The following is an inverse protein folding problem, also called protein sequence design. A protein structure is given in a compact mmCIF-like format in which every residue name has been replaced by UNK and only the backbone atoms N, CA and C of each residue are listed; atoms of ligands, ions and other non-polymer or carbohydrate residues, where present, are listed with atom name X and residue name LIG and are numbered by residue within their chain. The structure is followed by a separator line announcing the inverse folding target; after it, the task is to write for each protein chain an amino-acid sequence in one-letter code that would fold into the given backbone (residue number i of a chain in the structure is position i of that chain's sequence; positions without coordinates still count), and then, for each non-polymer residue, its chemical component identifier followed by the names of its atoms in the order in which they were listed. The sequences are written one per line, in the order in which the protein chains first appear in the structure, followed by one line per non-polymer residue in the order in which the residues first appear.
data_IF_111053138273
#
_entry.id   IF_111053138273
#
_cell.length_a   1.000
_cell.length_b   1.000
_cell.length_c   1.000
_cell.angle_alpha   90.00
_cell.angle_beta   90.00
_cell.angle_gamma   90.00
#
_symmetry.space_group_name_H-M   'P 1'
#
loop_
_entity.id
_entity.type
_entity.pdbx_description
1 polymer ?
#
# COMPACT_ATOMS: atom_id res chain seq x y z
N UNK A 1 0.56 10.70 -8.42
CA UNK A 1 -0.81 9.99 -9.14
C UNK A 1 -2.00 10.79 -8.18
N UNK A 2 -2.85 10.60 -8.65
CA UNK A 2 -4.40 11.70 -8.33
C UNK A 2 -5.59 11.00 -8.42
N UNK A 3 -5.78 11.24 -7.20
CA UNK A 3 -7.73 10.60 -6.84
C UNK A 3 -8.20 11.45 -7.15
N UNK A 4 -9.77 10.85 -7.12
CA UNK A 4 -10.86 11.23 -7.21
C UNK A 4 -11.40 12.58 -6.10
N UNK A 5 -10.95 12.26 -5.20
CA UNK A 5 -11.04 12.54 -3.56
C UNK A 5 -10.03 14.01 -3.85
N UNK A 6 -9.25 14.44 -4.77
CA UNK A 6 -8.38 15.62 -5.07
C UNK A 6 -7.04 15.04 -4.08
N UNK A 7 -6.97 13.90 -3.58
CA UNK A 7 -5.69 13.59 -2.40
C UNK A 7 -4.68 13.11 -4.03
N UNK A 8 -3.40 13.24 -3.56
CA UNK A 8 -2.26 12.75 -4.23
C UNK A 8 -1.63 12.05 -3.81
N UNK A 9 -0.65 10.95 -4.52
CA UNK A 9 0.44 10.03 -4.38
C UNK A 9 1.26 10.23 -5.16
N UNK A 10 2.96 9.85 -4.58
CA UNK A 10 3.96 9.51 -4.82
C UNK A 10 4.23 8.14 -4.50
N UNK A 11 4.49 6.86 -5.82
CA UNK A 11 5.13 5.65 -5.79
C UNK A 11 6.36 5.53 -5.76
N UNK A 12 7.15 5.08 -5.18
CA UNK A 12 8.38 4.40 -5.43
C UNK A 12 8.66 3.30 -5.48
N UNK A 13 8.87 2.47 -6.50
CA UNK A 13 9.69 1.58 -6.49
C UNK A 13 11.65 1.27 -6.86
N UNK A 14 12.29 1.18 -5.86
CA UNK A 14 13.79 0.45 -6.26
C UNK A 14 14.20 -0.74 -6.49
N UNK A 15 14.89 -1.20 -7.32
CA UNK A 15 15.08 -2.13 -7.35
C UNK A 15 16.79 -2.13 -7.06
N UNK A 16 17.34 -1.28 -7.08
CA UNK A 16 19.10 -1.21 -7.50
C UNK A 16 19.58 -0.33 -5.57
N UNK A 17 18.84 -0.64 -4.61
CA UNK A 17 18.79 0.04 -3.03
C UNK A 17 18.69 -1.49 -2.48
N UNK A 18 19.26 -1.45 -1.30
CA UNK A 18 19.08 -2.30 -0.10
C UNK A 18 17.12 -1.75 0.22
N UNK A 19 16.50 -3.06 1.00
CA UNK A 19 15.23 -3.38 1.43
C UNK A 19 14.40 -1.62 2.11
N UNK A 20 13.90 -0.82 1.76
CA UNK A 20 13.04 -0.17 2.24
C UNK A 20 11.97 0.03 1.85
N UNK A 21 10.68 -0.36 2.84
CA UNK A 21 9.44 -0.33 2.38
C UNK A 21 8.90 0.74 3.78
N UNK A 22 8.36 1.75 2.93
CA UNK A 22 7.46 3.19 3.85
C UNK A 22 6.50 3.61 2.96
N UNK A 23 5.68 3.63 4.07
CA UNK A 23 3.92 4.57 3.67
C UNK A 23 4.11 5.66 4.48
N UNK A 24 3.73 6.98 4.27
CA UNK A 24 2.89 8.16 4.78
C UNK A 24 2.07 8.71 3.98
N UNK A 25 1.06 8.83 5.38
CA UNK A 25 -0.15 9.41 4.96
C UNK A 25 0.02 10.51 5.54
N UNK A 26 -0.49 12.03 5.00
CA UNK A 26 -0.22 12.76 5.53
C UNK A 26 -1.70 13.93 5.31
N UNK A 27 -2.42 14.51 6.10
CA UNK A 27 -3.26 14.81 6.37
C UNK A 27 -3.51 16.46 6.66
N UNK A 28 -4.71 17.18 6.86
CA UNK A 28 -4.52 18.37 7.91
C UNK A 28 -4.90 18.68 9.25
N UNK A 29 -5.14 17.27 9.65
CA UNK A 29 -5.36 16.81 11.09
C UNK A 29 -3.81 15.83 12.22
N UNK A 30 -3.13 15.47 10.59
CA UNK A 30 -1.72 15.04 11.22
C UNK A 30 -1.66 13.88 10.00
N UNK A 31 -0.30 13.05 10.79
CA UNK A 31 0.37 12.29 10.04
C UNK A 31 0.72 10.75 10.72
N UNK A 32 0.47 9.74 9.28
CA UNK A 32 1.37 8.61 9.99
C UNK A 32 2.39 7.77 9.16
N UNK A 33 3.39 6.94 9.95
CA UNK A 33 4.47 6.92 8.94
C UNK A 33 3.89 5.15 9.35
N UNK A 34 4.35 4.04 8.27
CA UNK A 34 4.70 3.14 8.75
C UNK A 34 6.31 2.97 7.99
N UNK A 35 7.16 2.14 8.35
CA UNK A 35 8.21 1.62 8.11
C UNK A 35 8.31 0.01 8.29
N UNK A 36 8.71 -0.71 7.28
CA UNK A 36 8.72 -2.33 7.09
C UNK A 36 10.32 -2.40 7.56
N UNK A 37 10.28 -3.22 9.02
CA UNK A 37 11.32 -3.79 9.19
C UNK A 37 12.60 -4.83 8.27
N UNK A 38 11.84 -5.50 7.51
CA UNK A 38 12.11 -6.74 6.27
C UNK A 38 11.12 -6.92 5.19
N UNK A 39 11.95 -7.20 4.41
CA UNK A 39 10.60 -7.56 3.27
C UNK A 39 9.45 -8.20 3.68
N UNK A 40 8.35 -8.42 3.51
CA UNK A 40 7.16 -8.89 3.50
C UNK A 40 6.90 -10.57 3.33
N UNK A 41 7.98 -11.26 2.87
CA UNK A 41 8.44 -12.66 2.50
C UNK A 41 9.03 -13.05 4.17
N UNK A 42 9.23 -12.29 4.66
CA UNK A 42 9.99 -12.60 6.25
C UNK A 42 10.26 -11.33 6.89
N UNK A 43 8.69 -11.40 7.02
CA UNK A 43 8.49 -9.92 8.15
C UNK A 43 8.86 -10.31 9.41
N UNK A 44 9.45 -9.05 9.75
CA UNK A 44 10.30 -8.88 10.95
C UNK A 44 9.07 -7.99 12.42
N UNK A 45 7.91 -7.37 11.52
CA UNK A 45 7.39 -6.09 12.18
C UNK A 45 7.17 -5.22 11.70
N UNK A 46 6.19 -3.72 11.79
CA UNK A 46 6.46 -2.85 11.82
C UNK A 46 6.34 -1.53 12.52
N UNK A 47 7.43 -0.61 12.15
CA UNK A 47 7.21 0.51 13.55
C UNK A 47 6.32 1.56 12.75
N UNK A 48 5.45 1.87 13.62
CA UNK A 48 4.26 2.97 13.03
C UNK A 48 4.53 3.97 13.67
N UNK A 49 4.65 5.45 13.28
CA UNK A 49 4.93 6.60 13.89
C UNK A 49 3.46 7.46 13.54
N UNK A 50 2.29 7.97 14.47
CA UNK A 50 1.22 8.63 13.94
C UNK A 50 1.39 9.88 15.38
N UNK A 51 1.34 10.86 14.40
CA UNK A 51 1.01 12.31 15.04
C UNK A 51 -0.36 13.37 14.57
N UNK A 52 -1.21 13.28 15.24
CA UNK A 52 -2.09 14.56 15.30
C UNK A 52 -1.75 15.47 15.97
N UNK A 53 -2.39 16.66 15.01
CA UNK A 53 -2.30 18.31 15.49
C UNK A 53 -2.16 17.98 16.83
N UNK A 54 -1.55 19.30 17.49
CA UNK A 54 -1.31 19.64 19.04
C UNK A 54 -0.85 18.29 19.81
N UNK A 55 -0.72 17.16 19.49
CA UNK A 55 -0.42 15.77 20.48
C UNK A 55 1.18 15.51 19.74
N UNK A 56 2.03 14.90 20.58
CA UNK A 56 3.38 14.64 20.95
C UNK A 56 3.12 12.99 19.85
N UNK A 57 4.08 13.03 19.22
CA UNK A 57 3.84 11.21 18.39
C UNK A 57 3.84 10.28 19.63
N UNK A 58 3.34 9.55 19.14
CA UNK A 58 2.46 8.09 19.22
C UNK A 58 3.26 6.96 18.27
N UNK A 59 4.20 6.35 18.83
CA UNK A 59 5.12 5.40 18.66
C UNK A 59 4.78 3.62 18.87
N UNK A 60 4.49 3.57 17.63
CA UNK A 60 3.78 1.36 18.50
C UNK A 60 4.62 0.65 17.26
N UNK A 61 5.02 -0.33 17.39
CA UNK A 61 5.62 -1.80 16.77
C UNK A 61 4.31 -2.72 16.62
N UNK A 62 4.14 -3.25 15.35
CA UNK A 62 3.18 -4.09 15.00
C UNK A 62 4.16 -5.72 14.54
N UNK A 63 3.41 -6.23 15.23
CA UNK A 63 4.33 -7.54 15.14
C UNK A 63 4.21 -8.05 13.53
N UNK A 64 5.05 -9.16 13.64
CA UNK A 64 4.83 -10.20 11.95
C UNK A 64 3.40 -10.48 11.81
N UNK A 65 3.31 -10.42 10.49
CA UNK A 65 1.56 -10.99 10.31
C UNK A 65 2.01 -11.99 9.39
N UNK A 66 1.29 -13.56 9.22
CA UNK A 66 1.58 -14.46 7.72
C UNK A 66 0.50 -13.69 6.65
N UNK A 67 0.78 -12.55 6.03
CA UNK A 67 -0.53 -11.92 5.12
C UNK A 67 -0.56 -13.24 4.02
N UNK A 68 0.82 -13.88 3.56
CA UNK A 68 0.44 -15.05 2.24
C UNK A 68 -0.47 -15.80 2.63
N UNK A 69 -0.24 -16.62 4.39
CA UNK A 69 -1.35 -17.78 4.46
C UNK A 69 -2.75 -17.44 4.66
N UNK A 70 -2.94 -15.51 4.84
CA UNK A 70 -4.30 -14.99 5.10
C UNK A 70 -5.22 -14.91 3.42
N UNK A 71 -3.98 -14.44 3.16
CA UNK A 71 -4.28 -14.15 1.76
C UNK A 71 -5.07 -15.64 0.55
N UNK A 72 -4.08 -16.86 0.98
CA UNK A 72 -4.62 -18.05 0.43
C UNK A 72 -5.60 -18.58 1.35
N UNK A 73 -5.80 -18.55 2.46
CA UNK A 73 -7.39 -18.47 3.21
C UNK A 73 -7.85 -17.76 2.81
N UNK A 74 -8.22 -16.94 2.54
CA UNK A 74 -9.36 -15.90 2.07
C UNK A 74 -9.62 -16.41 0.57
N UNK A 75 -8.71 -16.53 -0.04
CA UNK A 75 -8.85 -17.29 -1.58
C UNK A 75 -9.78 -18.34 -1.41
N UNK A 76 -9.68 -19.43 -0.64
CA UNK A 76 -9.86 -20.55 -0.54
C UNK A 76 -11.81 -20.48 -0.07
N UNK A 77 -11.80 -19.18 1.10
CA UNK A 77 -13.23 -19.34 1.26
C UNK A 77 -14.16 -18.26 0.51
N UNK A 78 -13.62 -18.08 -0.23
CA UNK A 78 -14.00 -17.15 -1.60
C UNK A 78 -14.77 -18.51 -2.73
N UNK A 79 -13.89 -19.06 -3.08
CA UNK A 79 -13.44 -20.39 -4.17
C UNK A 79 -15.00 -21.42 -3.46
N UNK A 80 -14.50 -21.51 -1.98
CA UNK A 80 -15.85 -22.10 -1.71
C UNK A 80 -17.13 -21.76 -1.31
N UNK A 81 -17.19 -19.84 -1.41
CA UNK A 81 -18.97 -19.29 -1.42
C UNK A 81 -18.98 -19.30 0.20
N UNK A 82 -18.10 -19.11 0.93
CA UNK A 82 -18.11 -19.12 1.99
C UNK A 82 -17.64 -17.57 3.00
N UNK A 83 -17.31 -16.45 1.95
CA UNK A 83 -16.68 -15.70 2.09
C UNK A 83 -16.37 -14.68 1.24
N UNK A 84 -16.86 -13.41 0.56
CA UNK A 84 -15.60 -12.58 -0.60
C UNK A 84 -14.69 -12.38 -0.41
N UNK A 85 -13.41 -12.53 -1.21
CA UNK A 85 -12.49 -12.03 -1.53
C UNK A 85 -12.34 -11.16 -1.48
N UNK A 86 -11.19 -10.31 -0.21
CA UNK A 86 -11.37 -8.90 -0.01
C UNK A 86 -10.49 -7.84 -1.17
N UNK A 87 -9.99 -8.33 -2.31
CA UNK A 87 -9.94 -7.76 -3.42
C UNK A 87 -10.86 -8.20 -4.65
N UNK A 88 -11.79 -7.20 -5.24
CA UNK A 88 -12.72 -7.59 -6.02
C UNK A 88 -12.35 -7.67 -7.43
N UNK A 89 -12.58 -8.21 -8.70
CA UNK A 89 -12.43 -8.34 -9.84
C UNK A 89 -11.78 -7.07 -10.30
N UNK A 90 -12.98 -5.93 -10.05
CA UNK A 90 -12.55 -4.83 -10.36
C UNK A 90 -11.47 -4.12 -9.96
N UNK A 91 -11.11 -4.18 -8.65
CA UNK A 91 -10.06 -3.47 -7.87
C UNK A 91 -8.61 -4.23 -8.50
N UNK A 92 -8.77 -5.53 -9.02
CA UNK A 92 -7.63 -6.28 -9.93
C UNK A 92 -7.53 -5.31 -10.90
N UNK A 93 -8.24 -5.35 -11.78
CA UNK A 93 -8.30 -4.77 -13.01
C UNK A 93 -7.96 -3.19 -12.75
N UNK A 94 -8.48 -2.43 -11.92
CA UNK A 94 -7.82 -1.21 -11.75
C UNK A 94 -6.30 -1.15 -11.63
N UNK A 95 -5.64 -2.13 -10.69
CA UNK A 95 -4.13 -2.18 -10.24
C UNK A 95 -3.75 -2.29 -12.33
N UNK A 96 -4.12 -3.25 -12.50
CA UNK A 96 -3.54 -3.22 -13.97
C UNK A 96 -3.53 -2.09 -14.79
N UNK A 97 -4.53 -1.51 -14.66
CA UNK A 97 -4.61 -0.20 -15.63
C UNK A 97 -3.68 1.05 -15.21
N UNK A 98 -3.82 0.86 -14.02
CA UNK A 98 -2.87 2.07 -13.32
C UNK A 98 -1.31 1.73 -13.40
N UNK A 99 -1.25 0.81 -13.83
CA UNK A 99 0.29 0.44 -13.83
C UNK A 99 0.50 0.15 -15.54
N UNK A 100 -0.46 -0.02 -16.34
CA UNK A 100 -0.10 0.15 -17.99
C UNK A 100 -0.02 2.12 -17.78
N UNK A 101 -0.50 2.49 -17.01
CA UNK A 101 -0.83 3.74 -17.71
C UNK A 101 0.05 4.81 -16.96
N UNK A 102 1.10 4.27 -16.15
CA UNK A 102 2.23 4.77 -15.65
C UNK A 102 3.37 4.42 -16.38
N UNK A 103 3.24 3.37 -17.32
CA UNK A 103 4.36 2.80 -18.62
C UNK A 103 4.28 4.06 -19.49
N UNK A 104 2.71 4.04 -19.72
CA UNK A 104 2.45 5.41 -21.04
C UNK A 104 2.96 6.56 -20.58
N UNK A 105 2.66 7.11 -19.14
CA UNK A 105 3.13 8.26 -18.89
C UNK A 105 4.29 8.60 -19.00
N UNK A 106 5.23 7.15 -18.55
CA UNK A 106 6.60 7.34 -18.73
C UNK A 106 7.24 7.52 -20.04
N UNK A 107 6.82 7.39 -21.13
CA UNK A 107 7.02 7.12 -22.39
C UNK A 107 6.41 8.67 -23.19
N UNK A 108 5.33 9.01 -22.67
CA UNK A 108 4.78 9.99 -23.01
C UNK A 108 5.37 11.29 -22.54
N UNK A 109 5.56 11.23 -21.47
CA UNK A 109 6.04 12.26 -20.45
C UNK A 109 5.01 13.16 -19.99
N UNK A 110 3.90 12.79 -20.12
CA UNK A 110 2.68 13.34 -19.96
C UNK A 110 1.57 12.76 -19.03
N UNK A 111 0.30 13.45 -18.15
CA UNK A 111 -0.26 12.79 -17.27
C UNK A 111 -1.55 11.90 -18.34
N UNK A 112 -0.89 10.60 -18.03
CA UNK A 112 -2.13 9.22 -18.32
C UNK A 112 -3.48 9.29 -17.31
N UNK A 113 -4.90 9.25 -17.97
CA UNK A 113 -6.07 8.79 -17.04
C UNK A 113 -6.10 7.28 -17.69
N UNK A 114 -6.72 6.35 -16.23
CA UNK A 114 -6.61 5.55 -15.92
C UNK A 114 -8.07 5.01 -16.59
#
# INVERSE_FOLDING_TARGET
MGFESGATAILGAVLATPFMGRLALLGSKGWMEVRDRSHPQNSTGWDVISVHRDETPVSSFFPPHPAVRDNLEAFGRAALGQAPYPVTPDEMLSNVRSFEAIQRSVKSGSIEKI
#
